data_IF_703474335450
#
_entry.id   IF_703474335450
#
_cell.length_a   1.000
_cell.length_b   1.000
_cell.length_c   1.000
_cell.angle_alpha   90.00
_cell.angle_beta   90.00
_cell.angle_gamma   90.00
#
_symmetry.space_group_name_H-M   'P 1'
#
loop_
_entity.id
_entity.type
_entity.pdbx_description
1 polymer ?
#
# COMPACT_ATOMS: atom_id res chain seq x y z
N UNK A 1 -3.92 -9.66 -4.60
CA UNK A 1 -5.66 -9.25 -4.57
C UNK A 1 -5.82 -8.25 -4.83
N UNK A 2 -7.14 -7.79 -5.68
CA UNK A 2 -7.51 -7.22 -6.04
C UNK A 2 -9.03 -6.98 -5.71
N UNK A 3 -9.78 -6.26 -6.21
CA UNK A 3 -11.34 -5.88 -6.86
C UNK A 3 -11.27 -6.54 -8.26
N UNK A 4 -12.99 -7.43 -7.78
CA UNK A 4 -12.91 -7.99 -9.23
C UNK A 4 -13.22 -7.39 -10.90
N UNK A 5 -12.98 -5.69 -10.12
CA UNK A 5 -13.10 -4.40 -11.64
C UNK A 5 -11.36 -5.01 -12.39
N UNK A 6 -10.79 -5.23 -11.81
CA UNK A 6 -8.90 -5.66 -11.88
C UNK A 6 -8.49 -6.40 -12.33
N UNK A 7 -9.85 -7.69 -12.60
CA UNK A 7 -9.77 -9.00 -13.00
C UNK A 7 -9.21 -9.19 -14.61
N UNK A 8 -8.65 -9.37 -15.17
CA UNK A 8 -8.98 -10.00 -16.63
C UNK A 8 -10.10 -11.00 -16.97
N UNK A 9 -10.63 -10.67 -17.60
CA UNK A 9 -12.12 -11.09 -19.04
C UNK A 9 -13.13 -11.82 -17.82
N UNK A 10 -13.03 -10.81 -16.53
CA UNK A 10 -14.34 -11.26 -15.43
C UNK A 10 -13.85 -12.24 -14.84
N UNK A 11 -12.55 -12.79 -14.55
CA UNK A 11 -12.41 -14.08 -13.96
C UNK A 11 -12.68 -13.46 -12.49
N UNK A 12 -13.86 -14.43 -11.53
CA UNK A 12 -13.80 -14.29 -10.20
C UNK A 12 -12.40 -14.00 -9.11
N UNK A 13 -12.01 -13.00 -8.45
CA UNK A 13 -10.43 -12.91 -7.91
C UNK A 13 -10.82 -14.35 -6.97
N UNK A 14 -9.57 -14.99 -6.30
CA UNK A 14 -9.58 -15.80 -5.66
C UNK A 14 -9.99 -15.75 -4.39
N UNK A 15 -9.79 -14.81 -3.60
CA UNK A 15 -9.97 -14.44 -2.21
C UNK A 15 -11.74 -13.89 -2.63
N UNK A 16 -12.39 -13.93 -3.70
CA UNK A 16 -13.22 -13.32 -3.64
C UNK A 16 -14.62 -15.02 -3.61
N UNK A 17 -13.74 -16.28 -4.56
CA UNK A 17 -13.96 -17.57 -4.53
C UNK A 17 -13.89 -17.99 -3.21
N UNK A 18 -13.27 -17.86 -2.40
CA UNK A 18 -12.89 -17.85 -0.91
C UNK A 18 -13.98 -17.53 -0.19
N UNK A 19 -14.34 -16.15 -0.15
CA UNK A 19 -15.34 -15.52 0.82
C UNK A 19 -17.25 -16.11 0.28
N UNK A 20 -17.14 -16.27 -1.34
CA UNK A 20 -18.28 -16.76 -1.40
C UNK A 20 -18.43 -18.22 -1.35
N UNK A 21 -17.50 -18.91 -1.02
CA UNK A 21 -17.62 -20.47 -1.07
C UNK A 21 -17.08 -20.81 0.99
N UNK A 22 -17.21 -19.53 2.07
CA UNK A 22 -17.37 -19.49 3.21
C UNK A 22 -16.35 -20.62 3.76
N UNK A 23 -14.78 -20.51 2.69
CA UNK A 23 -13.89 -21.33 3.58
C UNK A 23 -13.23 -20.26 4.26
N UNK A 24 -13.10 -19.21 4.97
CA UNK A 24 -12.70 -18.48 5.79
C UNK A 24 -13.80 -17.66 6.73
N UNK A 25 -13.04 -17.82 8.20
CA UNK A 25 -13.31 -17.55 9.84
C UNK A 25 -13.74 -16.39 9.19
N UNK A 26 -12.81 -15.32 9.16
CA UNK A 26 -12.94 -13.42 8.93
C UNK A 26 -12.85 -13.59 6.98
N UNK A 27 -13.14 -12.61 6.63
CA UNK A 27 -13.27 -12.16 5.05
C UNK A 27 -12.25 -11.27 5.37
N UNK A 28 -10.94 -11.81 5.47
CA UNK A 28 -9.64 -10.58 5.12
C UNK A 28 -8.44 -11.48 5.09
N UNK A 29 -7.52 -10.69 4.72
CA UNK A 29 -5.78 -11.46 4.67
C UNK A 29 -4.96 -10.65 5.07
N UNK A 30 -3.97 -10.94 5.19
CA UNK A 30 -2.29 -9.98 5.46
C UNK A 30 -1.71 -10.68 5.27
N UNK A 31 -0.99 -9.57 4.80
CA UNK A 31 0.41 -9.39 4.19
C UNK A 31 1.48 -9.07 5.20
N UNK A 32 2.06 -10.44 5.28
CA UNK A 32 3.44 -9.89 6.46
C UNK A 32 5.21 -10.08 5.70
N UNK A 33 6.10 -9.08 5.13
CA UNK A 33 6.72 -8.88 3.94
C UNK A 33 7.95 -9.12 4.71
N UNK A 34 9.03 -9.70 4.76
CA UNK A 34 10.27 -9.65 5.25
C UNK A 34 11.17 -9.42 4.61
N UNK A 35 12.96 -8.91 4.36
CA UNK A 35 13.84 -8.22 4.03
C UNK A 35 14.63 -9.83 3.72
N UNK A 36 15.27 -9.72 2.52
CA UNK A 36 15.86 -11.03 2.42
C UNK A 36 17.57 -11.37 3.71
N UNK A 37 17.66 -10.09 4.09
CA UNK A 37 19.14 -10.26 5.02
C UNK A 37 18.78 -10.97 6.38
N UNK A 38 17.05 -10.74 6.81
CA UNK A 38 16.58 -10.97 8.27
C UNK A 38 16.40 -12.68 8.07
N UNK A 39 16.93 -13.71 7.07
CA UNK A 39 16.63 -14.97 7.05
C UNK A 39 15.25 -15.70 7.58
N UNK A 40 13.99 -14.48 7.36
CA UNK A 40 12.74 -14.75 8.00
C UNK A 40 12.00 -15.05 6.65
N UNK A 41 11.09 -16.19 6.51
CA UNK A 41 10.01 -16.06 5.77
C UNK A 41 8.51 -15.28 5.72
N UNK A 42 8.08 -14.47 4.31
CA UNK A 42 7.23 -13.64 4.22
C UNK A 42 5.96 -14.29 4.27
N UNK A 43 4.88 -14.16 4.71
CA UNK A 43 3.57 -14.89 4.92
C UNK A 43 2.20 -14.07 4.74
N UNK A 44 2.04 -15.12 3.47
CA UNK A 44 0.64 -14.29 3.56
C UNK A 44 -0.79 -15.32 3.59
N UNK A 45 -1.45 -14.28 4.85
CA UNK A 45 -2.68 -15.32 5.87
C UNK A 45 -4.15 -15.18 5.17
N UNK A 46 -5.04 -15.86 5.17
CA UNK A 46 -6.20 -15.42 5.05
C UNK A 46 -7.23 -16.12 6.22
N UNK A 47 -8.60 -15.29 6.42
CA UNK A 47 -8.98 -15.47 7.46
C UNK A 47 -8.55 -15.35 8.99
N UNK A 48 -7.37 -14.48 9.05
CA UNK A 48 -6.87 -14.24 10.28
C UNK A 48 -5.07 -13.55 9.95
N UNK A 49 -4.65 -12.49 10.90
CA UNK A 49 -3.67 -12.15 11.02
C UNK A 49 -2.49 -12.74 12.07
N UNK A 50 -1.57 -12.66 11.73
CA UNK A 50 -0.76 -13.03 13.59
C UNK A 50 0.25 -11.79 13.82
N UNK A 51 -0.66 -11.82 15.76
CA UNK A 51 -0.33 -10.36 15.90
C UNK A 51 0.98 -10.82 16.58
N UNK A 52 1.69 -11.94 16.13
CA UNK A 52 3.13 -11.96 16.57
C UNK A 52 4.04 -10.98 15.80
N UNK A 53 3.17 -11.50 14.49
CA UNK A 53 4.22 -10.27 13.19
C UNK A 53 4.02 -8.90 13.06
N UNK A 54 3.77 -8.33 14.08
CA UNK A 54 3.74 -6.20 14.22
C UNK A 54 3.34 -6.05 15.49
N UNK A 55 3.44 -5.09 16.08
CA UNK A 55 3.35 -4.34 17.40
C UNK A 55 2.38 -2.95 17.56
N UNK A 56 1.64 -3.51 18.44
CA UNK A 56 0.61 -1.81 18.50
C UNK A 56 -1.38 -3.01 18.48
N UNK A 57 -1.73 -1.66 18.28
CA UNK A 57 -2.96 -2.45 17.56
C UNK A 57 -3.13 -2.07 16.06
N UNK A 58 -3.88 -2.96 15.19
CA UNK A 58 -4.64 -2.76 14.07
C UNK A 58 -5.39 -1.26 13.71
N UNK A 59 -5.41 -0.63 12.77
CA UNK A 59 -5.87 0.74 12.17
C UNK A 59 -6.39 0.15 11.25
N UNK A 60 -7.85 0.40 10.94
CA UNK A 60 -8.39 0.04 9.89
C UNK A 60 -9.34 1.22 9.34
N UNK A 61 -9.07 2.00 7.84
CA UNK A 61 -9.07 2.59 7.41
C UNK A 61 -10.60 2.36 6.33
N UNK A 62 -11.32 3.18 6.28
CA UNK A 62 -12.03 2.48 5.12
C UNK A 62 -11.70 2.76 3.26
N UNK A 63 -12.21 1.90 2.78
CA UNK A 63 -11.26 1.70 1.74
C UNK A 63 -12.15 2.54 0.44
N UNK A 64 -11.61 3.81 -0.38
CA UNK A 64 -12.49 4.76 -1.08
C UNK A 64 -12.28 4.79 -2.28
N UNK A 65 -11.16 3.54 -3.00
CA UNK A 65 -11.35 3.75 -4.24
C UNK A 65 -10.91 1.78 -4.58
N UNK A 66 -12.48 1.60 -4.78
CA UNK A 66 -12.36 -0.13 -4.50
C UNK A 66 -12.12 -0.74 -5.85
N UNK A 67 -11.33 -0.33 -6.79
CA UNK A 67 -10.61 -0.60 -7.76
C UNK A 67 -9.07 -1.27 -7.36
N UNK A 68 -8.30 -0.51 -6.51
CA UNK A 68 -6.53 -1.12 -5.89
C UNK A 68 -6.65 -1.12 -4.36
N UNK A 69 -7.45 -1.04 -3.78
CA UNK A 69 -7.78 -0.96 -2.30
C UNK A 69 -7.38 0.80 -1.77
N UNK A 70 -7.60 1.70 -2.83
CA UNK A 70 -7.24 3.06 -2.18
C UNK A 70 -7.91 3.66 -0.87
N UNK A 71 -7.10 4.13 -0.04
CA UNK A 71 -7.41 4.90 1.09
C UNK A 71 -7.03 6.01 1.10
N UNK A 72 -7.80 6.69 2.04
CA UNK A 72 -7.46 8.28 1.98
C UNK A 72 -5.89 8.48 2.51
N UNK A 73 -4.90 9.57 1.64
CA UNK A 73 -3.38 10.05 2.35
C UNK A 73 -3.69 11.30 2.93
N UNK A 74 -3.99 11.03 4.17
CA UNK A 74 -3.89 12.41 4.79
C UNK A 74 -2.45 13.10 5.09
N UNK A 75 -0.97 12.84 4.53
CA UNK A 75 -0.07 13.31 4.64
C UNK A 75 1.02 12.25 4.60
N UNK A 76 2.08 13.21 3.76
CA UNK A 76 3.35 12.03 3.93
C UNK A 76 4.99 13.13 4.66
N UNK A 77 5.78 12.41 5.61
CA UNK A 77 6.06 13.12 6.26
C UNK A 77 7.42 12.37 6.33
N UNK A 78 8.51 12.84 6.06
CA UNK A 78 9.92 12.44 6.03
C UNK A 78 11.01 13.28 7.09
N UNK A 79 11.49 12.28 7.81
CA UNK A 79 11.78 12.55 9.16
C UNK A 79 11.15 13.02 10.49
N UNK A 80 9.90 13.05 9.97
CA UNK A 80 8.94 13.56 10.64
C UNK A 80 7.83 14.91 10.62
N UNK A 81 8.62 15.07 9.74
CA UNK A 81 8.26 16.45 9.02
C UNK A 81 7.47 16.40 7.64
N UNK A 82 6.18 17.37 8.02
CA UNK A 82 4.88 16.73 6.89
C UNK A 82 5.86 17.77 5.79
N UNK A 83 5.76 17.31 4.59
CA UNK A 83 5.50 18.00 3.25
C UNK A 83 4.66 18.87 2.84
N UNK A 84 3.30 18.85 3.71
CA UNK A 84 2.33 19.64 3.06
C UNK A 84 1.86 19.10 1.87
N UNK A 85 2.08 17.96 0.80
CA UNK A 85 1.52 17.90 -0.20
C UNK A 85 0.29 17.17 -0.25
N UNK A 86 -0.58 16.73 0.85
CA UNK A 86 -1.93 16.21 1.10
C UNK A 86 -2.75 16.61 2.05
N UNK A 87 -3.96 16.54 2.58
CA UNK A 87 -4.90 16.58 3.58
C UNK A 87 -5.49 17.66 3.21
N UNK A 88 -5.87 18.19 4.52
CA UNK A 88 -7.05 19.50 4.58
C UNK A 88 -5.68 20.85 4.59
N UNK A 89 -5.12 20.93 4.63
CA UNK A 89 -3.73 21.95 4.26
C UNK A 89 -2.43 21.73 3.69
N UNK A 90 -2.94 20.52 2.49
CA UNK A 90 -1.79 20.21 1.50
C UNK A 90 -2.34 21.18 0.37
N UNK A 91 -1.46 20.67 -0.21
CA UNK A 91 -1.73 21.20 -1.98
C UNK A 91 -2.57 20.75 -2.42
N UNK A 92 -2.80 19.25 -2.40
CA UNK A 92 -4.27 18.56 -2.60
C UNK A 92 -5.15 18.20 -1.58
N UNK A 93 -6.26 18.23 -1.58
CA UNK A 93 -6.95 18.03 -0.13
C UNK A 93 -7.40 16.65 -0.04
N UNK A 94 -7.90 16.09 -1.34
CA UNK A 94 -8.38 14.05 -1.58
C UNK A 94 -7.33 13.59 -2.41
N UNK A 95 -6.03 13.34 -1.38
CA UNK A 95 -5.04 12.13 -2.04
C UNK A 95 -5.45 10.74 -1.25
N UNK A 96 -5.08 9.49 -2.25
CA UNK A 96 -5.79 8.80 -2.35
C UNK A 96 -4.34 7.72 -2.51
N UNK A 97 -4.08 6.87 -1.71
CA UNK A 97 -2.41 6.05 -1.69
C UNK A 97 -3.33 4.79 -1.74
N UNK A 98 -2.48 3.24 -2.60
CA UNK A 98 -2.63 1.98 -2.78
C UNK A 98 -1.72 1.39 -2.53
N UNK A 99 -2.11 0.58 -1.20
CA UNK A 99 -0.99 0.06 -0.66
C UNK A 99 -0.41 -1.83 -1.31
N UNK A 100 0.20 -1.83 -2.81
CA UNK A 100 0.37 -2.88 -3.77
C UNK A 100 1.53 -3.57 -3.44
N UNK A 101 1.65 -4.62 -2.69
CA UNK A 101 2.31 -5.79 -2.56
C UNK A 101 3.05 -6.16 -3.66
N UNK A 102 2.54 -6.15 -4.76
CA UNK A 102 2.86 -6.44 -6.46
C UNK A 102 3.73 -5.46 -7.16
N UNK A 103 4.14 -4.09 -6.45
CA UNK A 103 4.74 -3.09 -7.18
C UNK A 103 5.75 -2.82 -5.85
N UNK A 104 7.34 -3.16 -6.40
CA UNK A 104 8.42 -2.99 -5.40
C UNK A 104 8.78 -1.57 -5.02
N UNK A 105 8.34 -0.68 -6.14
CA UNK A 105 8.79 0.88 -6.18
C UNK A 105 7.76 1.52 -5.40
N UNK A 106 7.51 2.95 -5.57
CA UNK A 106 6.98 3.76 -4.81
C UNK A 106 7.03 4.69 -5.85
N UNK A 107 5.37 4.51 -6.55
CA UNK A 107 4.75 5.26 -7.65
C UNK A 107 4.15 6.42 -7.13
N UNK A 108 4.29 8.13 -7.77
CA UNK A 108 3.55 9.06 -7.76
C UNK A 108 3.54 9.64 -8.07
N UNK A 109 2.36 11.28 -8.68
CA UNK A 109 2.29 11.87 -9.61
C UNK A 109 3.37 12.60 -9.75
N UNK A 110 4.12 13.47 -10.58
CA UNK A 110 5.25 13.98 -10.82
C UNK A 110 4.83 15.45 -9.98
N UNK A 111 4.00 16.19 -10.06
CA UNK A 111 3.70 17.15 -8.92
C UNK A 111 4.47 16.82 -7.63
N UNK A 112 4.09 15.22 -6.77
CA UNK A 112 4.56 15.37 -5.61
C UNK A 112 6.23 14.94 -5.94
N UNK A 113 6.84 13.85 -6.61
CA UNK A 113 8.09 13.36 -6.73
C UNK A 113 8.96 14.52 -6.68
N UNK A 114 9.07 15.87 -7.56
CA UNK A 114 10.31 16.81 -7.21
C UNK A 114 10.11 16.89 -5.53
N UNK A 115 9.26 17.52 -5.09
CA UNK A 115 9.08 17.81 -3.46
C UNK A 115 9.29 16.69 -2.49
N UNK A 116 9.12 15.51 -2.81
CA UNK A 116 9.81 14.23 -2.28
C UNK A 116 11.32 14.08 -1.92
N UNK A 117 12.09 14.04 -3.49
CA UNK A 117 12.89 14.04 -3.48
C UNK A 117 13.75 15.40 -3.62
N UNK A 118 13.76 16.36 -3.15
CA UNK A 118 14.40 17.28 -2.27
C UNK A 118 14.38 17.39 -1.16
N UNK A 119 13.45 16.58 -0.40
CA UNK A 119 13.58 16.24 1.17
C UNK A 119 14.06 15.06 1.51
N UNK A 120 14.48 13.81 1.02
CA UNK A 120 15.24 13.06 0.80
C UNK A 120 16.58 13.11 1.00
N UNK A 121 17.19 12.45 1.97
CA UNK A 121 18.67 12.71 2.23
C UNK A 121 19.43 11.89 0.64
N UNK A 122 20.27 12.86 0.03
CA UNK A 122 20.80 12.63 -1.08
C UNK A 122 21.82 12.07 -0.23
N UNK A 123 22.17 9.98 -0.39
CA UNK A 123 23.14 9.53 -0.43
C UNK A 123 23.66 9.57 -1.98
N UNK A 124 25.27 9.66 -2.05
CA UNK A 124 25.67 9.50 -3.45
C UNK A 124 25.91 7.92 -4.06
N UNK A 125 24.38 7.14 -4.35
CA UNK A 125 23.97 6.35 -4.55
C UNK A 125 23.07 6.92 -5.82
N UNK A 126 23.18 6.51 -7.12
CA UNK A 126 22.43 6.92 -8.52
C UNK A 126 21.13 6.17 -7.97
N UNK A 127 19.72 7.27 -7.39
CA UNK A 127 18.81 6.71 -7.28
C UNK A 127 18.48 6.87 -8.84
N UNK A 128 18.05 5.11 -9.40
CA UNK A 128 17.89 4.74 -11.01
C UNK A 128 16.21 5.50 -10.67
N UNK A 129 15.49 6.52 -10.86
CA UNK A 129 14.31 6.67 -11.15
C UNK A 129 13.89 6.53 -12.94
N UNK A 130 13.21 5.42 -13.00
CA UNK A 130 12.59 5.58 -14.31
C UNK A 130 10.75 6.12 -14.38
N UNK A 131 11.30 6.88 -15.05
CA UNK A 131 9.97 7.92 -15.04
C UNK A 131 9.13 6.86 -16.44
N UNK A 132 7.97 6.75 -15.90
CA UNK A 132 6.97 5.75 -16.28
C UNK A 132 6.68 7.08 -17.35
N UNK A 133 6.34 7.04 -18.59
CA UNK A 133 5.93 7.78 -19.68
C UNK A 133 4.05 7.56 -19.32
#
# INVERSE_FOLDING_TARGET
>A
MAYPELAENGVTPMFDNMMQQHLLKNNLFAFYLTTNSQNLESDLTFGYYDKTKFKGDLVWHPVLFKYMFGIQLDDIKVNGKSLGLCGPNGKKQNCLVTVDSGTSMMAMPSWAYSEIQNKLPTHDAPLECQQQS
#
